data_IF_554894412958
#
_entry.id   IF_554894412958
#
_cell.length_a   1.000
_cell.length_b   1.000
_cell.length_c   1.000
_cell.angle_alpha   90.00
_cell.angle_beta   90.00
_cell.angle_gamma   90.00
#
_symmetry.space_group_name_H-M   'P 1'
#
loop_
_entity.id
_entity.type
_entity.pdbx_description
1 polymer ?
#
# COMPACT_ATOMS: atom_id res chain seq x y z
N UNK A 1 0.32 8.96 17.91
CA UNK A 1 0.18 9.11 16.20
C UNK A 1 -1.24 10.24 16.37
N UNK A 2 -1.11 10.93 14.89
CA UNK A 2 -1.67 11.84 15.07
C UNK A 2 -2.37 12.09 13.06
N UNK A 3 -3.59 12.06 12.68
CA UNK A 3 -3.63 12.49 11.19
C UNK A 3 -4.19 11.47 10.99
N UNK A 4 -4.70 10.88 9.68
CA UNK A 4 -5.55 9.70 8.81
C UNK A 4 -4.61 9.66 7.41
N UNK A 5 -5.09 8.14 7.13
CA UNK A 5 -3.95 7.63 5.90
C UNK A 5 -5.51 6.51 5.70
N UNK A 6 -5.86 6.78 4.06
CA UNK A 6 -5.70 5.58 3.37
C UNK A 6 -5.18 4.57 3.06
N UNK A 7 -5.17 3.34 3.75
CA UNK A 7 -4.09 2.24 3.68
C UNK A 7 -4.51 0.97 2.96
N UNK A 8 -3.99 0.24 2.03
CA UNK A 8 -4.53 -0.74 1.42
C UNK A 8 -3.16 -1.46 1.20
N UNK A 9 -4.02 -2.75 1.36
CA UNK A 9 -2.92 -4.34 0.89
C UNK A 9 -3.19 -4.77 -0.22
N UNK A 10 -2.43 -5.51 -1.35
CA UNK A 10 -2.90 -6.15 -2.26
C UNK A 10 -2.65 -7.77 -2.37
N UNK A 11 -3.45 -8.81 -2.09
CA UNK A 11 -2.52 -10.04 -2.11
C UNK A 11 -2.15 -10.56 -3.88
N UNK A 12 -0.26 -10.47 -3.40
CA UNK A 12 0.33 -11.03 -4.96
C UNK A 12 0.84 -12.44 -4.60
N UNK A 13 -0.49 -13.23 -3.39
CA UNK A 13 0.14 -14.53 -3.79
C UNK A 13 -0.24 -15.56 -4.91
N UNK A 14 0.66 -15.87 -5.74
CA UNK A 14 -0.30 -16.94 -7.07
C UNK A 14 -1.61 -17.66 -6.75
N UNK A 15 -0.91 -18.38 -5.52
CA UNK A 15 -1.79 -19.51 -5.53
C UNK A 15 -3.47 -19.34 -4.60
N UNK A 16 -3.18 -17.92 -4.13
CA UNK A 16 -4.30 -17.12 -3.22
C UNK A 16 -5.71 -17.33 -4.39
N UNK A 17 -6.83 -17.63 -3.92
CA UNK A 17 -8.46 -17.35 -4.42
C UNK A 17 -8.46 -15.95 -4.90
N UNK A 18 -7.63 -14.97 -4.12
CA UNK A 18 -7.80 -13.82 -3.64
C UNK A 18 -6.77 -12.81 -4.25
N UNK A 19 -5.89 -13.52 -5.11
CA UNK A 19 -4.87 -12.67 -6.37
C UNK A 19 -5.10 -11.62 -6.95
N UNK A 20 -4.33 -10.46 -6.50
CA UNK A 20 -4.89 -9.23 -7.49
C UNK A 20 -6.16 -8.47 -6.55
N UNK A 21 -6.39 -9.02 -5.56
CA UNK A 21 -7.75 -8.11 -5.03
C UNK A 21 -6.92 -7.37 -3.94
N UNK A 22 -7.35 -6.40 -3.78
CA UNK A 22 -6.91 -5.56 -2.86
C UNK A 22 -8.10 -4.92 -1.64
N UNK A 23 -7.46 -4.89 -0.40
CA UNK A 23 -8.42 -4.45 0.68
C UNK A 23 -8.13 -2.69 0.81
N UNK A 24 -8.70 -1.67 1.07
CA UNK A 24 -8.63 -0.21 1.65
C UNK A 24 -9.07 -0.09 2.60
N UNK A 25 -8.70 1.00 3.68
CA UNK A 25 -8.94 1.23 4.94
C UNK A 25 -8.29 2.29 5.40
N UNK A 26 -9.81 3.13 6.03
CA UNK A 26 -9.39 4.54 6.83
C UNK A 26 -8.49 4.06 8.01
N UNK A 27 -7.39 4.61 7.93
CA UNK A 27 -6.22 4.55 9.89
C UNK A 27 -6.62 6.48 10.05
N UNK A 28 -6.89 6.33 11.42
CA UNK A 28 -6.68 7.85 12.20
C UNK A 28 -6.60 7.49 13.84
N UNK A 29 -6.04 8.56 13.85
CA UNK A 29 -5.76 9.10 15.32
C UNK A 29 -7.26 9.08 16.61
N UNK A 30 -8.26 9.06 15.51
CA UNK A 30 -9.59 8.61 16.12
C UNK A 30 -10.12 7.70 16.01
N UNK A 31 -10.17 6.77 15.07
CA UNK A 31 -10.12 5.04 14.82
C UNK A 31 -9.53 4.38 15.78
N UNK A 32 -8.58 4.48 16.37
CA UNK A 32 -7.08 4.00 16.36
C UNK A 32 -7.23 2.62 16.02
N UNK A 33 -7.90 2.30 14.21
CA UNK A 33 -7.70 1.09 14.02
C UNK A 33 -5.76 0.53 13.86
N UNK A 34 -6.03 -0.81 13.61
CA UNK A 34 -4.25 -1.44 13.07
C UNK A 34 -4.90 -2.19 12.14
N UNK A 35 -4.04 -2.07 10.89
CA UNK A 35 -4.29 -2.73 9.85
C UNK A 35 -2.91 -3.59 9.71
N UNK A 36 -3.18 -5.23 10.00
CA UNK A 36 -2.32 -5.78 9.68
C UNK A 36 -2.15 -6.39 8.16
N UNK A 37 -0.84 -6.50 7.50
CA UNK A 37 -0.40 -6.98 6.30
C UNK A 37 0.58 -7.99 6.42
N UNK A 38 -0.01 -9.52 5.84
CA UNK A 38 1.06 -10.38 6.20
C UNK A 38 1.64 -10.42 5.22
N UNK A 39 3.05 -11.12 5.32
CA UNK A 39 4.13 -11.84 4.13
C UNK A 39 3.33 -11.89 3.13
N UNK A 40 3.81 -11.72 1.92
CA UNK A 40 3.70 -11.96 0.64
C UNK A 40 2.07 -11.20 0.23
N UNK A 41 2.01 -9.82 0.61
CA UNK A 41 0.99 -8.97 0.28
C UNK A 41 1.96 -7.47 -0.36
N UNK A 42 1.38 -6.91 -1.15
CA UNK A 42 1.70 -5.92 -1.33
C UNK A 42 1.48 -4.93 -0.57
N UNK A 43 2.30 -3.47 -0.06
CA UNK A 43 1.34 -2.79 0.95
C UNK A 43 1.23 -1.27 0.18
N UNK A 44 0.46 -0.36 0.44
CA UNK A 44 0.72 1.15 -0.01
C UNK A 44 -0.24 1.88 0.77
N UNK A 45 -0.06 3.44 0.76
CA UNK A 45 -1.20 4.33 1.06
C UNK A 45 -0.99 5.45 0.92
N UNK A 46 -1.65 6.52 0.99
CA UNK A 46 -2.02 7.92 1.35
C UNK A 46 -2.50 8.44 2.30
N UNK A 47 -1.83 9.79 3.09
CA UNK A 47 -1.94 10.65 3.83
C UNK A 47 -2.97 11.40 3.29
N UNK A 48 -4.24 11.52 3.87
CA UNK A 48 -5.79 12.13 3.50
C UNK A 48 -5.90 13.36 4.16
N UNK A 49 -5.31 13.49 5.18
CA UNK A 49 -4.94 14.49 6.25
C UNK A 49 -3.66 15.42 5.71
N UNK A 50 -3.48 16.91 6.14
CA UNK A 50 -2.65 17.79 6.71
C UNK A 50 -0.93 16.73 6.57
N UNK A 51 -1.34 15.46 7.86
CA UNK A 51 -0.22 14.96 8.11
C UNK A 51 -0.69 13.76 8.72
N UNK A 52 -0.14 12.85 8.90
CA UNK A 52 0.23 11.54 9.68
C UNK A 52 1.36 11.35 10.10
N UNK A 53 1.15 11.04 11.38
CA UNK A 53 1.98 9.89 12.46
C UNK A 53 1.94 8.38 11.85
N UNK A 54 2.87 7.99 10.71
CA UNK A 54 2.54 6.24 10.25
C UNK A 54 3.81 5.01 10.84
N UNK A 55 3.18 4.40 11.72
CA UNK A 55 4.47 3.93 12.44
C UNK A 55 4.21 1.96 12.02
N UNK A 56 5.09 1.43 12.03
CA UNK A 56 5.11 0.03 11.90
C UNK A 56 5.41 -1.00 12.44
N UNK A 57 4.63 -2.07 13.10
CA UNK A 57 5.72 -2.83 13.71
C UNK A 57 5.86 -4.25 12.75
N UNK A 58 6.93 -4.44 12.08
CA UNK A 58 7.39 -5.17 11.12
C UNK A 58 7.92 -6.75 11.91
N UNK A 59 7.32 -7.80 11.37
CA UNK A 59 8.14 -8.65 11.53
C UNK A 59 9.64 -9.33 11.08
N UNK A 60 10.07 -8.84 10.69
CA UNK A 60 11.85 -8.55 10.37
C UNK A 60 12.22 -7.21 10.55
N UNK A 61 13.36 -7.10 10.26
CA UNK A 61 14.20 -6.18 9.91
C UNK A 61 14.15 -5.60 8.27
N UNK A 62 14.32 -4.46 7.75
CA UNK A 62 14.16 -3.78 6.75
C UNK A 62 15.74 -4.43 5.79
N UNK A 63 15.53 -5.02 4.68
CA UNK A 63 16.53 -4.68 3.80
C UNK A 63 15.88 -4.28 1.91
N UNK A 64 16.24 -3.13 1.71
CA UNK A 64 16.09 -3.05 0.69
C UNK A 64 16.41 -3.39 -0.94
N UNK A 65 17.28 -4.74 -0.71
CA UNK A 65 17.46 -6.00 -1.95
C UNK A 65 16.16 -6.41 -2.18
N UNK A 66 15.11 -6.57 -0.84
CA UNK A 66 14.02 -7.51 -0.42
C UNK A 66 12.38 -6.38 -1.36
N UNK A 67 13.21 -4.76 -1.64
CA UNK A 67 11.80 -4.63 -1.81
C UNK A 67 11.44 -4.69 -3.52
N UNK A 68 10.50 -5.01 -3.47
CA UNK A 68 9.67 -4.61 -5.21
C UNK A 68 8.57 -3.36 -4.83
N UNK A 69 8.26 -2.92 -6.23
CA UNK A 69 7.13 -1.77 -6.22
C UNK A 69 6.24 -2.02 -7.37
N UNK A 70 4.94 -1.95 -7.10
CA UNK A 70 3.72 -1.80 -8.08
C UNK A 70 3.47 -0.31 -8.32
N UNK A 71 3.20 -0.02 -9.92
CA UNK A 71 2.84 1.52 -9.78
C UNK A 71 1.38 1.63 -8.81
N UNK A 72 1.45 2.96 -8.32
CA UNK A 72 0.31 2.85 -7.24
C UNK A 72 -1.14 2.63 -8.29
N UNK A 73 -1.00 3.47 -9.58
CA UNK A 73 -2.36 3.84 -10.05
C UNK A 73 -2.05 2.27 -11.00
N UNK A 74 -1.96 1.36 -11.12
CA UNK A 74 -2.04 0.45 -11.76
C UNK A 74 -3.43 0.11 -12.42
N UNK A 75 -3.64 -0.21 -13.45
CA UNK A 75 -4.81 -0.50 -13.81
C UNK A 75 -5.87 -2.14 -13.87
N UNK A 76 -4.30 -3.33 -13.33
CA UNK A 76 -5.08 -4.63 -13.38
C UNK A 76 -5.14 -4.26 -11.86
N UNK A 77 -4.80 -3.84 -11.08
CA UNK A 77 -5.20 -3.58 -9.42
C UNK A 77 -6.43 -2.67 -9.19
N UNK A 78 -6.51 -1.68 -10.06
CA UNK A 78 -7.57 -0.77 -10.28
C UNK A 78 -7.58 -0.20 -8.73
N UNK A 79 -7.09 -0.15 -7.84
CA UNK A 79 -7.18 0.71 -6.60
C UNK A 79 -8.16 2.02 -6.51
N UNK A 80 -9.06 1.69 -6.01
CA UNK A 80 -9.88 3.12 -5.44
C UNK A 80 -9.10 4.26 -4.66
N UNK A 81 -7.91 4.82 -4.90
CA UNK A 81 -7.25 5.67 -4.13
C UNK A 81 -8.76 7.04 -4.02
N UNK A 82 -8.48 7.68 -3.13
CA UNK A 82 -9.48 8.73 -2.71
C UNK A 82 -8.98 9.94 -3.87
N UNK A 83 -10.17 10.58 -4.56
CA UNK A 83 -9.92 11.55 -5.58
C UNK A 83 -9.62 12.92 -5.44
N UNK A 84 -9.09 14.14 -7.07
CA UNK A 84 -8.85 15.06 -6.19
C UNK A 84 -7.85 15.50 -5.27
N UNK A 85 -6.60 14.85 -5.23
CA UNK A 85 -5.61 14.61 -4.54
C UNK A 85 -4.32 15.06 -5.45
N UNK A 86 -3.26 15.90 -5.01
CA UNK A 86 -1.96 16.10 -5.46
C UNK A 86 -1.30 15.02 -4.92
N UNK A 87 -0.57 13.52 -5.11
CA UNK A 87 -0.17 12.46 -5.15
C UNK A 87 1.48 13.03 -5.08
N UNK A 88 2.02 12.86 -3.75
CA UNK A 88 3.80 13.11 -3.52
C UNK A 88 3.97 11.78 -3.71
N UNK A 89 4.69 11.59 -4.52
CA UNK A 89 5.15 10.07 -4.86
C UNK A 89 6.94 10.06 -4.63
N UNK A 90 7.10 9.27 -4.28
CA UNK A 90 8.86 8.78 -4.30
C UNK A 90 9.12 8.38 -6.10
N UNK A 91 10.68 8.76 -6.52
CA UNK A 91 10.96 8.55 -7.59
C UNK A 91 10.91 7.11 -7.88
N UNK A 92 10.72 6.40 -6.80
CA UNK A 92 10.61 5.07 -6.79
C UNK A 92 9.49 4.62 -7.51
N UNK A 93 8.61 4.81 -6.48
CA UNK A 93 6.96 4.63 -7.09
C UNK A 93 6.51 5.59 -8.08
N UNK A 94 7.12 6.33 -8.69
CA UNK A 94 6.75 7.24 -10.33
C UNK A 94 6.92 6.28 -11.16
N UNK A 95 8.33 5.40 -11.13
CA UNK A 95 9.27 4.51 -12.12
C UNK A 95 7.88 2.93 -11.45
N UNK A 96 7.83 2.64 -10.90
CA UNK A 96 7.27 1.22 -10.84
C UNK A 96 6.92 0.51 -11.62
N UNK A 97 6.87 -0.64 -11.67
CA UNK A 97 6.31 -1.37 -12.36
C UNK A 97 5.21 -1.83 -12.87
N UNK A 98 4.71 -2.19 -13.52
CA UNK A 98 2.79 -2.57 -13.57
C UNK A 98 2.61 -3.93 -12.83
N UNK A 99 1.79 -4.07 -12.47
CA UNK A 99 1.27 -5.96 -11.87
C UNK A 99 1.38 -6.55 -12.83
N UNK A 100 1.33 -6.48 -13.89
CA UNK A 100 1.39 -7.63 -15.05
C UNK A 100 2.62 -7.64 -15.60
N UNK A 101 3.93 -6.58 -15.12
CA UNK A 101 4.74 -7.31 -15.48
C UNK A 101 5.50 -8.30 -14.48
N UNK A 102 4.85 -8.39 -13.77
CA UNK A 102 5.85 -9.50 -12.38
C UNK A 102 4.94 -10.47 -12.81
N UNK A 103 6.42 -11.44 -12.26
CA UNK A 103 6.46 -13.13 -12.07
C UNK A 103 6.40 -13.33 -10.78
N UNK A 104 5.17 -13.57 -10.37
CA UNK A 104 5.26 -14.05 -8.75
C UNK A 104 5.45 -15.49 -8.54
#
# INVERSE_FOLDING_TARGET
MSGEVFDVAVDIRPTSSSFANWFGVNLSAANHRQFWVPPGFAHGFVVISEYADFEYKCTDYYDPSDEGSIIWNDADLNIQWPADMDFVLSEKDKVARRFCEYRF
#
